data_IF_836879917478
#
_entry.id   IF_836879917478
#
_cell.length_a   1.000
_cell.length_b   1.000
_cell.length_c   1.000
_cell.angle_alpha   90.00
_cell.angle_beta   90.00
_cell.angle_gamma   90.00
#
_symmetry.space_group_name_H-M   'P 1'
#
loop_
_entity.id
_entity.type
_entity.pdbx_description
1 polymer ?
#
# COMPACT_ATOMS: atom_id res chain seq x y z
N UNK A 1 -16.71 2.11 -21.67
CA UNK A 1 -15.82 1.06 -20.52
C UNK A 1 -14.58 1.42 -20.90
N UNK A 2 -13.48 2.17 -19.97
CA UNK A 2 -11.97 2.17 -19.86
C UNK A 2 -11.60 0.84 -19.45
N UNK A 3 -11.52 0.09 -20.61
CA UNK A 3 -11.12 -1.49 -20.23
C UNK A 3 -9.52 -1.09 -20.60
N UNK A 4 -8.94 -1.48 -19.59
CA UNK A 4 -7.43 -1.11 -19.49
C UNK A 4 -6.69 -2.35 -20.65
N UNK A 5 -6.41 -2.12 -21.98
CA UNK A 5 -5.92 -2.93 -22.82
C UNK A 5 -4.71 -4.17 -22.15
N UNK A 6 -5.12 -5.05 -22.38
CA UNK A 6 -4.43 -6.19 -22.19
C UNK A 6 -2.54 -5.37 -22.27
N UNK A 7 -2.76 -4.56 -23.00
CA UNK A 7 -1.31 -4.21 -23.64
C UNK A 7 -0.48 -3.09 -22.84
N UNK A 8 -1.46 -2.33 -21.93
CA UNK A 8 -1.42 -1.66 -20.83
C UNK A 8 -1.24 -2.41 -19.70
N UNK A 9 -1.80 -3.56 -18.96
CA UNK A 9 -1.79 -3.76 -17.91
C UNK A 9 0.27 -4.64 -18.20
N UNK A 10 0.08 -5.41 -19.45
CA UNK A 10 1.79 -5.69 -19.61
C UNK A 10 2.70 -4.71 -19.57
N UNK A 11 2.50 -3.37 -19.99
CA UNK A 11 3.34 -2.11 -19.85
C UNK A 11 3.93 -2.15 -18.98
N UNK A 12 2.94 -1.65 -17.94
CA UNK A 12 2.68 -1.29 -16.54
C UNK A 12 3.61 -1.83 -15.87
N UNK A 13 2.76 -3.73 -15.63
CA UNK A 13 3.91 -4.40 -14.75
C UNK A 13 5.37 -5.13 -15.28
N UNK A 14 6.01 -4.79 -16.50
CA UNK A 14 7.45 -4.47 -17.15
C UNK A 14 7.71 -3.55 -16.46
N UNK A 15 7.29 -2.27 -16.38
CA UNK A 15 7.89 -1.13 -15.84
C UNK A 15 7.71 -1.11 -14.36
N UNK A 16 7.17 -1.71 -13.41
CA UNK A 16 7.19 -1.88 -12.26
C UNK A 16 8.42 -3.18 -12.02
N UNK A 17 8.33 -4.28 -12.41
CA UNK A 17 9.82 -5.26 -12.44
C UNK A 17 10.92 -4.69 -12.67
N UNK A 18 11.00 -3.73 -14.44
CA UNK A 18 11.86 -3.25 -14.33
C UNK A 18 12.47 -2.27 -13.57
N UNK A 19 11.75 -0.56 -13.11
CA UNK A 19 12.35 -0.06 -12.44
C UNK A 19 12.17 0.09 -11.26
N UNK A 20 10.80 -0.54 -10.50
CA UNK A 20 10.68 -0.61 -9.07
C UNK A 20 9.97 1.03 -9.08
N UNK A 21 9.92 0.89 -7.84
CA UNK A 21 9.58 2.80 -7.27
C UNK A 21 10.36 3.45 -6.89
N UNK A 22 10.80 4.47 -8.12
CA UNK A 22 11.72 5.70 -8.33
C UNK A 22 11.45 6.18 -7.21
N UNK A 23 12.30 6.38 -5.58
CA UNK A 23 12.01 7.51 -4.97
C UNK A 23 12.30 9.26 -5.42
N UNK A 24 12.85 9.25 -6.99
CA UNK A 24 12.44 10.31 -7.41
C UNK A 24 11.39 11.08 -7.82
N UNK A 25 10.27 9.99 -8.64
CA UNK A 25 8.83 10.43 -8.73
C UNK A 25 7.82 10.55 -7.61
N UNK A 26 7.42 11.51 -7.92
CA UNK A 26 5.99 11.75 -6.87
C UNK A 26 5.05 10.42 -7.12
N UNK A 27 4.89 9.73 -6.13
CA UNK A 27 4.35 8.62 -6.39
C UNK A 27 3.03 8.92 -6.20
N UNK A 28 1.80 8.75 -7.32
CA UNK A 28 0.37 9.10 -6.93
C UNK A 28 -0.40 8.72 -5.35
N UNK A 29 0.24 7.29 -4.93
CA UNK A 29 -0.11 6.73 -3.57
C UNK A 29 0.43 7.74 -2.49
N UNK A 30 0.95 8.31 -2.40
CA UNK A 30 1.71 9.15 -1.14
C UNK A 30 0.51 10.22 -1.41
N UNK A 31 0.23 10.77 -2.56
CA UNK A 31 -0.76 11.93 -2.81
C UNK A 31 -2.36 11.64 -1.76
N UNK A 32 -2.80 10.08 -2.08
CA UNK A 32 -3.52 10.10 -1.17
C UNK A 32 -3.37 10.37 0.28
N UNK A 33 -2.37 9.45 0.71
CA UNK A 33 -1.89 9.48 2.08
C UNK A 33 -2.26 11.21 2.89
N UNK A 34 -1.37 12.16 1.70
CA UNK A 34 -1.84 13.57 2.23
C UNK A 34 -3.10 13.72 1.93
N UNK A 35 -3.70 13.53 1.18
CA UNK A 35 -5.55 14.03 0.84
C UNK A 35 -5.77 13.34 2.00
N UNK A 36 -5.66 12.43 2.39
CA UNK A 36 -6.28 11.42 3.22
C UNK A 36 -5.93 12.43 4.61
N UNK A 37 -5.08 12.82 5.47
CA UNK A 37 -4.33 13.83 6.81
C UNK A 37 -5.41 15.30 5.94
N UNK A 38 -5.13 15.36 5.18
CA UNK A 38 -5.78 16.97 5.29
C UNK A 38 -7.24 16.96 5.62
N UNK A 39 -7.94 16.09 4.97
CA UNK A 39 -9.50 15.91 5.15
C UNK A 39 -9.93 15.37 6.57
N UNK A 40 -8.57 14.45 7.31
CA UNK A 40 -8.68 14.18 8.98
C UNK A 40 -8.60 14.92 9.42
N UNK A 41 -7.85 16.50 9.31
CA UNK A 41 -7.39 17.10 10.00
C UNK A 41 -8.59 17.85 10.18
N UNK A 42 -9.50 18.06 9.34
CA UNK A 42 -10.73 19.59 8.61
C UNK A 42 -11.48 18.74 9.65
N UNK A 43 -11.88 17.22 9.45
CA UNK A 43 -13.10 16.56 9.64
C UNK A 43 -12.78 16.59 11.41
N UNK A 44 -11.56 16.68 12.07
CA UNK A 44 -11.32 16.24 13.59
C UNK A 44 -11.92 17.52 14.74
N UNK A 45 -12.47 18.68 13.23
CA UNK A 45 -12.73 19.98 14.05
C UNK A 45 -14.41 19.28 14.23
N UNK A 46 -14.61 18.44 13.77
CA UNK A 46 -16.29 18.27 13.71
C UNK A 46 -16.81 17.28 15.05
N UNK A 47 -17.34 18.05 16.23
CA UNK A 47 -17.73 16.76 17.20
C UNK A 47 -18.50 15.80 16.72
N UNK A 48 -18.52 14.95 15.91
CA UNK A 48 -19.60 13.82 15.36
C UNK A 48 -18.25 13.20 15.07
N UNK A 49 -17.81 12.43 15.92
CA UNK A 49 -16.16 11.24 15.36
C UNK A 49 -16.85 9.91 14.70
N UNK A 50 -17.72 9.29 14.79
CA UNK A 50 -18.64 8.49 14.38
C UNK A 50 -19.03 8.59 12.77
N UNK A 51 -19.09 9.75 12.58
CA UNK A 51 -19.77 10.50 11.35
C UNK A 51 -18.65 10.96 10.72
N UNK A 52 -17.35 11.41 10.89
CA UNK A 52 -16.15 11.76 10.26
C UNK A 52 -16.00 10.61 10.35
N UNK A 53 -15.19 9.63 10.73
CA UNK A 53 -14.91 7.89 10.02
C UNK A 53 -15.68 7.17 9.02
N UNK A 54 -16.56 7.75 9.16
CA UNK A 54 -17.20 7.12 7.82
C UNK A 54 -17.12 8.04 6.64
N UNK A 55 -17.53 9.33 7.10
CA UNK A 55 -17.31 10.32 5.84
C UNK A 55 -15.63 10.69 5.31
N UNK A 56 -14.77 10.20 5.52
CA UNK A 56 -13.50 10.46 5.45
C UNK A 56 -13.16 9.61 4.02
N UNK A 57 -13.08 8.58 4.24
CA UNK A 57 -13.07 7.46 3.12
C UNK A 57 -13.92 7.62 1.82
N UNK A 58 -14.92 7.99 2.13
CA UNK A 58 -15.62 8.39 0.95
C UNK A 58 -15.48 9.59 0.33
N UNK A 59 -14.92 10.89 0.68
CA UNK A 59 -14.50 11.90 0.40
C UNK A 59 -13.14 11.33 -0.13
N UNK A 60 -12.34 11.16 0.96
CA UNK A 60 -11.02 10.74 -0.50
C UNK A 60 -11.07 9.58 -1.63
N UNK A 61 -12.41 8.94 -1.52
CA UNK A 61 -12.19 7.80 -2.85
C UNK A 61 -13.04 8.80 -3.71
N UNK A 62 -14.44 9.74 -3.76
CA UNK A 62 -14.34 10.91 -4.47
C UNK A 62 -13.67 11.40 -4.93
N UNK A 63 -12.20 12.10 -4.83
CA UNK A 63 -11.21 12.78 -5.02
C UNK A 63 -10.21 11.90 -5.72
N UNK A 64 -10.29 10.73 -5.67
CA UNK A 64 -9.05 10.18 -5.98
C UNK A 64 -9.86 9.69 -7.34
N UNK A 65 -11.57 8.93 -7.56
CA UNK A 65 -12.04 8.86 -8.48
C UNK A 65 -12.21 9.80 -9.24
N UNK A 66 -12.11 11.01 -8.86
CA UNK A 66 -12.60 12.15 -10.25
C UNK A 66 -11.50 12.40 -10.56
N UNK A 67 -9.87 12.18 -9.52
CA UNK A 67 -8.61 12.55 -10.32
C UNK A 67 -8.09 11.53 -11.76
N UNK A 68 -8.66 10.16 -10.97
CA UNK A 68 -8.18 9.10 -11.92
C UNK A 68 -9.19 9.12 -13.33
N UNK A 69 -10.34 9.51 -13.11
CA UNK A 69 -11.39 9.92 -14.25
C UNK A 69 -10.97 10.69 -15.06
N UNK A 70 -10.48 12.15 -14.42
CA UNK A 70 -9.99 13.12 -15.09
C UNK A 70 -8.65 12.64 -16.36
N UNK A 71 -7.41 12.17 -15.38
CA UNK A 71 -6.47 12.13 -16.38
C UNK A 71 -6.57 10.57 -17.26
N UNK A 72 -7.38 9.62 -16.86
CA UNK A 72 -7.38 8.89 -18.20
C UNK A 72 -8.23 9.40 -19.36
N UNK A 73 -9.50 10.71 -19.41
CA UNK A 73 -10.25 11.24 -20.03
C UNK A 73 -9.21 12.04 -20.88
N UNK A 74 -8.18 12.55 -19.99
CA UNK A 74 -6.97 13.53 -21.09
C UNK A 74 -5.98 12.59 -21.96
N UNK A 75 -5.52 12.03 -20.83
CA UNK A 75 -3.93 11.08 -21.00
C UNK A 75 -4.37 9.74 -21.53
N UNK A 76 -5.46 9.10 -21.42
CA UNK A 76 -5.63 8.06 -22.02
C UNK A 76 -4.94 6.50 -21.92
N UNK A 77 -4.68 6.05 -22.71
CA UNK A 77 -3.50 5.20 -22.57
C UNK A 77 -2.02 5.05 -21.22
N UNK A 78 -1.59 6.39 -22.10
CA UNK A 78 -0.22 7.18 -21.02
C UNK A 78 -0.65 7.33 -19.37
N UNK A 79 -1.69 7.95 -19.14
CA UNK A 79 -2.24 7.71 -17.61
C UNK A 79 -2.28 6.41 -16.97
N UNK A 80 -3.07 4.98 -18.18
CA UNK A 80 -3.37 4.41 -17.80
C UNK A 80 -2.24 3.22 -17.37
N UNK A 81 -1.38 2.79 -18.27
CA UNK A 81 -0.30 2.67 -17.67
C UNK A 81 0.36 3.00 -16.48
N UNK A 82 0.65 4.09 -16.35
CA UNK A 82 0.97 5.30 -15.29
C UNK A 82 0.31 4.62 -14.03
N UNK A 83 -0.82 4.81 -14.05
CA UNK A 83 -2.08 4.25 -12.53
C UNK A 83 -1.55 2.57 -11.78
N UNK A 84 -1.14 1.88 -13.55
CA UNK A 84 -0.88 0.70 -13.35
C UNK A 84 0.32 0.54 -12.84
N UNK A 85 1.26 0.81 -13.40
CA UNK A 85 3.06 0.75 -12.73
C UNK A 85 2.29 1.46 -11.50
N UNK A 86 2.00 2.50 -10.68
CA UNK A 86 2.15 3.48 -9.54
C UNK A 86 1.09 2.36 -8.28
N UNK A 87 0.66 1.31 -9.10
CA UNK A 87 0.01 0.96 -7.78
C UNK A 87 0.26 -0.59 -8.07
N UNK A 88 0.88 -1.21 -8.78
CA UNK A 88 1.98 -2.34 -8.92
C UNK A 88 2.74 -2.06 -7.91
N UNK A 89 3.11 -2.88 -6.75
CA UNK A 89 4.63 -2.79 -5.74
C UNK A 89 5.32 -4.27 -5.81
N UNK A 90 5.57 -4.82 -7.34
CA UNK A 90 6.21 -6.11 -6.80
C UNK A 90 7.82 -5.92 -6.14
N UNK A 91 8.37 -5.45 -6.93
CA UNK A 91 9.99 -5.48 -7.05
C UNK A 91 10.12 -4.82 -5.79
N UNK A 92 9.24 -4.02 -4.99
CA UNK A 92 9.82 -2.96 -3.21
C UNK A 92 9.56 -4.63 -2.52
N UNK A 93 8.37 -5.36 -2.70
CA UNK A 93 8.28 -6.64 -1.55
C UNK A 93 8.96 -7.55 -1.91
N UNK A 94 9.75 -8.11 -3.43
CA UNK A 94 10.59 -8.70 -3.50
C UNK A 94 11.83 -8.14 -2.55
N UNK A 95 12.41 -7.06 -2.78
CA UNK A 95 13.63 -6.86 -2.04
C UNK A 95 13.28 -7.01 -0.52
N UNK A 96 12.52 -6.46 0.12
CA UNK A 96 12.24 -6.90 1.77
C UNK A 96 12.23 -7.90 2.10
N UNK A 97 11.54 -8.78 1.21
CA UNK A 97 11.37 -10.15 1.37
C UNK A 97 12.85 -10.66 1.44
N UNK A 98 13.43 -11.03 0.29
CA UNK A 98 15.07 -11.49 0.24
C UNK A 98 15.81 -10.86 1.37
N UNK A 99 15.47 -9.62 2.06
CA UNK A 99 16.41 -8.99 3.02
C UNK A 99 16.77 -9.96 4.23
N UNK A 100 15.11 -10.55 4.50
CA UNK A 100 14.63 -11.72 5.81
C UNK A 100 15.14 -13.25 5.63
N UNK A 101 14.96 -13.54 4.26
CA UNK A 101 15.45 -14.66 3.75
C UNK A 101 16.72 -14.79 3.39
N UNK A 102 17.74 -13.91 3.28
CA UNK A 102 19.54 -14.00 3.16
C UNK A 102 20.06 -13.82 4.57
N UNK A 103 19.32 -13.30 5.48
CA UNK A 103 19.37 -13.56 6.89
C UNK A 103 19.40 -15.04 7.42
N UNK A 104 18.31 -15.25 7.34
CA UNK A 104 17.98 -17.16 7.55
C UNK A 104 18.66 -18.08 6.66
N UNK A 105 19.04 -17.84 5.68
CA UNK A 105 20.02 -18.57 4.55
C UNK A 105 21.24 -18.31 4.87
N UNK A 106 21.87 -17.55 6.22
CA UNK A 106 23.41 -17.30 6.19
C UNK A 106 23.51 -17.45 7.61
N UNK A 107 22.13 -18.61 8.45
CA UNK A 107 22.09 -18.72 9.80
C UNK A 107 22.81 -17.31 10.77
N UNK A 108 22.18 -16.20 10.28
CA UNK A 108 21.96 -14.79 11.14
C UNK A 108 20.80 -14.97 12.23
N UNK A 109 20.19 -15.75 12.73
CA UNK A 109 19.20 -16.02 13.50
C UNK A 109 18.61 -14.44 14.06
N UNK A 110 19.71 -13.62 14.46
CA UNK A 110 19.35 -12.65 15.14
C UNK A 110 19.00 -11.71 14.42
N UNK A 111 20.05 -10.91 13.35
CA UNK A 111 19.22 -10.45 12.37
C UNK A 111 17.84 -10.68 11.97
N UNK A 112 17.98 -11.97 11.88
CA UNK A 112 16.57 -12.71 11.05
C UNK A 112 15.51 -11.92 11.98
N UNK A 113 15.76 -12.04 13.53
CA UNK A 113 14.26 -11.69 14.45
C UNK A 113 14.57 -10.15 14.62
N UNK A 114 15.73 -9.33 14.10
CA UNK A 114 15.52 -7.83 14.45
C UNK A 114 14.82 -7.59 12.86
N UNK A 115 14.74 -7.65 11.72
CA UNK A 115 14.17 -7.68 10.23
C UNK A 115 12.71 -7.75 10.81
N UNK A 116 12.30 -9.18 10.94
CA UNK A 116 11.23 -9.50 11.07
C UNK A 116 10.22 -8.77 12.04
N UNK A 117 10.96 -8.53 13.06
CA UNK A 117 10.26 -7.31 14.30
C UNK A 117 9.75 -6.46 13.96
N UNK A 118 10.52 -5.73 12.90
CA UNK A 118 10.22 -4.30 12.25
C UNK A 118 8.92 -4.47 11.55
N UNK A 119 8.71 -5.79 10.88
CA UNK A 119 7.58 -6.05 10.08
C UNK A 119 6.20 -6.58 11.28
N UNK A 120 6.36 -7.34 12.02
CA UNK A 120 5.47 -8.05 13.12
C UNK A 120 5.10 -6.69 14.08
N UNK A 121 5.96 -6.14 14.06
CA UNK A 121 5.73 -4.79 14.92
C UNK A 121 5.39 -5.25 16.75
N UNK A 122 6.40 -6.90 17.17
CA UNK A 122 6.11 -6.99 17.99
C UNK A 122 7.41 -7.71 18.89
N UNK A 123 7.84 -8.07 20.34
CA UNK A 123 8.73 -8.61 20.39
C UNK A 123 8.85 -9.86 19.74
N UNK A 124 10.15 -10.04 19.26
CA UNK A 124 10.91 -11.18 18.29
C UNK A 124 12.01 -11.87 18.94
N UNK A 125 12.32 -11.18 20.14
CA UNK A 125 13.84 -11.52 20.51
C UNK A 125 13.81 -13.17 21.13
N UNK A 126 12.71 -13.92 21.44
CA UNK A 126 12.42 -15.56 21.86
C UNK A 126 12.01 -16.07 20.61
N UNK A 127 12.14 -16.06 19.33
CA UNK A 127 11.23 -16.29 18.52
C UNK A 127 12.34 -17.45 17.96
N UNK A 128 12.15 -19.23 17.59
CA UNK A 128 12.86 -19.98 17.00
C UNK A 128 12.75 -19.51 15.39
N UNK A 129 13.97 -20.17 14.70
CA UNK A 129 13.99 -20.10 13.35
C UNK A 129 12.56 -20.54 12.56
N UNK A 130 11.76 -21.54 13.35
CA UNK A 130 10.31 -21.75 12.73
C UNK A 130 9.54 -20.59 12.50
N UNK A 131 9.50 -20.38 13.84
CA UNK A 131 9.02 -18.85 14.53
C UNK A 131 8.92 -17.60 13.09
N UNK A 132 10.04 -17.51 13.19
CA UNK A 132 10.63 -16.52 12.50
C UNK A 132 10.27 -16.89 10.76
N UNK A 133 10.83 -17.78 10.23
CA UNK A 133 10.43 -18.70 9.15
C UNK A 133 8.68 -18.13 8.63
N UNK A 134 7.97 -18.39 9.53
CA UNK A 134 6.49 -18.37 9.28
C UNK A 134 5.91 -17.19 9.53
N UNK A 135 6.28 -16.26 10.15
CA UNK A 135 6.31 -14.98 10.33
C UNK A 135 6.31 -14.38 9.36
N UNK A 136 7.43 -14.64 8.14
CA UNK A 136 7.68 -13.76 7.50
C UNK A 136 6.78 -14.53 5.88
N UNK A 137 6.77 -15.70 6.13
CA UNK A 137 5.66 -15.93 4.92
C UNK A 137 4.60 -15.60 5.21
N UNK A 138 3.83 -15.56 6.22
CA UNK A 138 2.99 -15.00 6.43
C UNK A 138 2.60 -13.35 6.25
N UNK A 139 3.53 -12.69 6.64
CA UNK A 139 3.42 -11.24 5.65
C UNK A 139 3.88 -11.21 4.75
N UNK A 140 4.92 -11.76 4.20
CA UNK A 140 5.25 -12.01 2.47
C UNK A 140 3.65 -12.27 1.99
N UNK A 141 2.68 -13.14 2.31
CA UNK A 141 1.82 -13.68 1.91
C UNK A 141 0.38 -12.44 1.72
N UNK A 142 0.76 -12.01 3.03
CA UNK A 142 -0.23 -10.73 3.20
C UNK A 142 -0.39 -9.55 2.08
N UNK A 143 1.04 -8.52 2.36
CA UNK A 143 1.74 -7.96 1.11
C UNK A 143 1.36 -8.62 -0.63
N UNK A 144 1.74 -9.48 -0.32
CA UNK A 144 1.29 -9.89 -1.82
C UNK A 144 -0.02 -10.05 -2.25
N UNK A 145 -0.84 -10.24 -1.58
CA UNK A 145 -2.40 -10.35 -1.69
C UNK A 145 -2.68 -8.72 -2.15
N UNK A 146 -2.12 -7.52 -0.60
CA UNK A 146 -2.57 -6.30 -0.70
C UNK A 146 -1.44 -5.51 -1.64
N UNK A 147 -0.84 -5.81 -2.23
CA UNK A 147 0.44 -5.54 -3.23
C UNK A 147 -0.06 -5.15 -4.19
N UNK A 148 -0.41 -6.79 -4.84
CA UNK A 148 -0.49 -7.00 -6.39
C UNK A 148 -1.84 -7.75 -6.73
N UNK A 149 -1.81 -9.10 -5.43
CA UNK A 149 -3.25 -9.87 -6.31
C UNK A 149 -4.97 -8.85 -6.38
N UNK A 150 -4.57 -8.52 -5.30
CA UNK A 150 -6.10 -7.29 -5.26
C UNK A 150 -6.54 -6.46 -5.97
N UNK A 151 -4.90 -5.60 -5.95
CA UNK A 151 -5.16 -4.79 -7.32
C UNK A 151 -5.10 -5.16 -8.26
N UNK A 152 -4.89 -6.22 -9.25
CA UNK A 152 -4.96 -6.92 -9.96
C UNK A 152 -6.77 -7.36 -10.14
N UNK A 153 -7.32 -8.03 -8.90
CA UNK A 153 -8.49 -8.40 -8.93
C UNK A 153 -9.58 -6.93 -9.36
N UNK A 154 -9.11 -6.01 -8.25
CA UNK A 154 -10.00 -4.87 -8.63
C UNK A 154 -10.29 -4.41 -10.28
N UNK A 155 -8.60 -4.24 -10.88
CA UNK A 155 -8.55 -4.01 -11.91
C UNK A 155 -9.12 -4.97 -12.88
N UNK A 156 -9.39 -5.84 -12.84
CA UNK A 156 -9.84 -7.22 -14.17
C UNK A 156 -11.77 -6.74 -13.73
N UNK A 157 -12.29 -6.33 -12.40
CA UNK A 157 -13.93 -6.63 -12.52
C UNK A 157 -13.99 -5.28 -12.74
N UNK A 158 -13.28 -3.54 -11.69
CA UNK A 158 -14.15 -2.73 -12.58
C UNK A 158 -13.05 -1.58 -13.27
N UNK A 159 -11.76 -1.55 -13.80
CA UNK A 159 -10.76 -1.26 -14.63
C UNK A 159 -10.20 -0.58 -13.70
N UNK A 160 -9.45 0.82 -14.15
CA UNK A 160 -7.88 1.49 -13.39
C UNK A 160 -8.93 2.28 -12.32
N UNK A 161 -9.91 2.65 -12.59
CA UNK A 161 -10.91 3.21 -10.99
C UNK A 161 -10.61 2.61 -10.25
N UNK A 162 -11.08 1.04 -10.11
CA UNK A 162 -11.25 0.34 -9.25
C UNK A 162 -10.02 -0.17 -8.51
N UNK A 163 -8.78 -0.44 -9.40
CA UNK A 163 -7.94 -0.32 -8.82
C UNK A 163 -6.96 0.38 -7.75
N UNK A 164 -7.31 1.64 -8.40
CA UNK A 164 -6.77 2.60 -7.72
C UNK A 164 -7.03 3.03 -6.14
N UNK A 165 -9.03 2.76 -6.40
CA UNK A 165 -9.68 2.67 -5.44
C UNK A 165 -9.60 1.91 -3.91
N UNK A 166 -8.88 0.15 -4.50
CA UNK A 166 -8.73 -0.72 -3.67
C UNK A 166 -7.47 -0.05 -2.64
N UNK A 167 -6.08 0.27 -3.80
CA UNK A 167 -5.10 0.94 -3.06
C UNK A 167 -5.24 2.01 -2.07
N UNK A 168 -6.38 3.38 -2.50
CA UNK A 168 -6.67 4.08 -1.49
C UNK A 168 -6.87 3.43 -0.32
N UNK A 169 -8.13 2.50 -0.28
CA UNK A 169 -8.67 2.23 0.68
C UNK A 169 -7.64 1.68 2.01
N UNK A 170 -6.61 0.67 1.57
CA UNK A 170 -5.91 -0.16 1.59
C UNK A 170 -4.40 1.02 2.66
N UNK A 171 -4.30 2.17 1.72
CA UNK A 171 -3.51 3.21 2.46
C UNK A 171 -4.31 3.71 3.40
N UNK A 172 -5.27 4.40 3.53
CA UNK A 172 -6.19 4.28 4.44
C UNK A 172 -6.40 3.63 5.73
N UNK A 173 -6.78 2.69 5.52
CA UNK A 173 -6.59 1.61 6.53
C UNK A 173 -4.96 0.99 7.38
N UNK A 174 -4.07 1.40 6.48
CA UNK A 174 -2.67 1.79 6.81
C UNK A 174 -2.61 3.05 7.91
N UNK A 175 -3.28 4.23 7.42
CA UNK A 175 -3.14 5.43 8.37
C UNK A 175 -3.86 5.40 9.37
N UNK A 176 -5.26 4.77 9.26
CA UNK A 176 -6.50 5.33 10.29
C UNK A 176 -6.66 3.86 11.21
N UNK A 177 -6.35 2.60 11.16
CA UNK A 177 -6.54 1.74 11.45
C UNK A 177 -5.99 1.42 13.29
N UNK A 178 -4.91 2.47 13.19
CA UNK A 178 -4.41 2.22 14.84
C UNK A 178 -5.27 2.95 15.97
N UNK A 179 -5.79 2.69 17.18
CA UNK A 179 -6.21 3.15 18.06
C UNK A 179 -4.79 2.79 18.92
N UNK A 180 -4.48 4.21 19.71
CA UNK A 180 -3.66 3.90 21.12
C UNK A 180 -4.72 3.47 22.22
N UNK A 181 -4.05 3.10 23.03
CA UNK A 181 -4.36 2.70 24.50
C UNK A 181 -5.36 3.60 25.00
N UNK A 182 -5.40 5.05 24.62
CA UNK A 182 -6.69 5.87 24.63
C UNK A 182 -7.75 6.06 24.16
N UNK A 183 -8.23 5.13 23.41
CA UNK A 183 -9.36 5.00 22.32
C UNK A 183 -9.78 6.43 21.13
N UNK A 184 -8.08 6.87 20.91
CA UNK A 184 -8.20 7.66 19.94
C UNK A 184 -7.41 7.14 18.79
N UNK A 185 -8.28 7.35 17.46
CA UNK A 185 -7.21 7.08 16.29
C UNK A 185 -6.52 8.04 15.73
N UNK A 186 -5.46 7.70 16.29
CA UNK A 186 -3.74 8.13 15.72
C UNK A 186 -3.17 7.97 14.14
N UNK A 187 -3.07 8.82 13.67
CA UNK A 187 -2.02 8.40 12.21
C UNK A 187 -1.15 7.64 13.19
N UNK A 188 -0.78 6.36 13.02
CA UNK A 188 0.87 5.36 13.02
C UNK A 188 1.39 6.28 12.36
N UNK A 189 2.54 6.76 12.87
CA UNK A 189 3.30 7.13 11.92
C UNK A 189 4.58 5.90 11.15
N UNK A 190 3.82 5.13 10.61
CA UNK A 190 4.60 3.51 9.94
C UNK A 190 5.74 4.68 9.35
N UNK A 191 5.71 6.10 8.90
CA UNK A 191 6.96 6.46 7.97
C UNK A 191 8.35 6.38 8.22
N UNK A 192 8.55 5.56 9.55
CA UNK A 192 10.03 5.32 10.16
C UNK A 192 10.14 3.98 9.44
N UNK A 193 9.13 2.99 9.61
CA UNK A 193 9.71 1.72 10.47
C UNK A 193 8.75 0.61 9.22
N UNK A 194 8.13 0.65 8.55
CA UNK A 194 7.34 0.64 7.19
C UNK A 194 6.73 1.22 6.13
N UNK A 195 8.11 1.79 5.40
CA UNK A 195 7.26 1.73 3.88
C UNK A 195 6.16 1.60 3.62
N UNK A 196 4.90 1.96 3.87
CA UNK A 196 3.80 1.51 2.35
C UNK A 196 4.52 1.10 0.76
N UNK A 197 4.34 -0.69 0.68
CA UNK A 197 4.95 -0.70 -0.36
C UNK A 197 4.57 0.08 -1.75
N UNK A 198 4.66 1.05 -1.88
CA UNK A 198 4.66 1.91 -2.64
C UNK A 198 5.87 3.30 -3.24
#
# INVERSE_FOLDING_TARGET
MIDAAPLELAAGALLDVLAGDPHWLPHPISGIGVVTSSFERLLRKIPYEKASGCLLPVLVLLVVIAVVTFTLRWAGAAAAVYWIFSCLATRGLDQESKRVIHALQHGDLDRARTLVGRIVGRDTKNMTEQDVTRAVFETVAENMSDAIVAPLFFLAVLGIPGMVAYKAINTMDSMVGYKNERGRAHCGDRSGDAAPMA
#
